data_IF_208005727572
#
_entry.id   IF_208005727572
#
_cell.length_a   1.000
_cell.length_b   1.000
_cell.length_c   1.000
_cell.angle_alpha   90.00
_cell.angle_beta   90.00
_cell.angle_gamma   90.00
#
_symmetry.space_group_name_H-M   'P 1'
#
loop_
_entity.id
_entity.type
_entity.pdbx_description
1 polymer ?
#
# COMPACT_ATOMS: atom_id res chain seq x y z
N UNK A 1 -28.71 2.94 4.35
CA UNK A 1 -27.52 2.94 4.14
C UNK A 1 -26.90 2.51 4.85
N UNK A 2 -25.57 2.13 3.79
CA UNK A 2 -24.31 1.61 4.68
C UNK A 2 -23.90 2.71 6.16
N UNK A 3 -23.36 1.53 6.80
CA UNK A 3 -22.89 2.18 8.21
C UNK A 3 -21.45 2.27 8.33
N UNK A 4 -20.81 1.88 6.72
CA UNK A 4 -19.41 2.09 7.06
C UNK A 4 -18.99 3.25 6.74
N UNK A 5 -17.81 3.96 7.27
CA UNK A 5 -17.19 5.23 6.91
C UNK A 5 -17.49 5.73 5.57
N UNK A 6 -16.99 7.17 5.19
CA UNK A 6 -17.73 7.85 4.19
C UNK A 6 -16.22 7.41 2.96
N UNK A 7 -15.98 7.19 1.83
CA UNK A 7 -15.23 7.27 0.90
C UNK A 7 -14.64 9.02 1.51
N UNK A 8 -13.27 9.24 1.51
CA UNK A 8 -12.42 10.50 1.51
C UNK A 8 -13.26 11.43 0.80
N UNK A 9 -13.35 12.83 1.29
CA UNK A 9 -13.86 13.81 0.65
C UNK A 9 -15.55 13.68 1.36
N UNK A 10 -16.27 12.73 2.03
CA UNK A 10 -17.48 12.41 1.99
C UNK A 10 -18.18 12.54 1.27
N UNK A 11 -17.93 12.16 0.01
CA UNK A 11 -18.95 12.14 -1.19
C UNK A 11 -19.13 10.42 -1.52
N UNK A 12 -19.70 10.15 -2.85
CA UNK A 12 -19.74 8.86 -3.27
C UNK A 12 -18.50 8.57 -4.04
N UNK A 13 -18.16 6.93 -4.17
CA UNK A 13 -16.69 6.40 -4.76
C UNK A 13 -16.65 7.08 -5.78
N UNK A 14 -15.60 7.79 -6.15
CA UNK A 14 -15.19 8.13 -7.66
C UNK A 14 -14.53 7.19 -8.28
N UNK A 15 -15.01 5.69 -8.99
CA UNK A 15 -14.42 5.07 -10.41
C UNK A 15 -14.28 5.94 -11.40
N UNK A 16 -12.93 5.71 -12.00
CA UNK A 16 -12.43 6.53 -13.04
C UNK A 16 -12.25 5.41 -14.10
N UNK A 17 -12.53 4.39 -13.89
CA UNK A 17 -12.92 3.03 -14.79
C UNK A 17 -14.18 3.26 -15.82
N UNK A 18 -13.74 2.96 -16.97
CA UNK A 18 -14.96 3.18 -18.22
C UNK A 18 -14.83 2.05 -18.28
N UNK A 19 -16.58 1.47 -18.72
CA UNK A 19 -16.62 0.02 -18.53
C UNK A 19 -17.32 0.13 -19.93
N UNK A 20 -18.29 -0.70 -20.80
CA UNK A 20 -19.23 -1.64 -21.82
C UNK A 20 -18.49 -0.48 -22.98
N UNK A 21 -19.37 -0.09 -23.55
CA UNK A 21 -19.19 0.48 -24.82
C UNK A 21 -18.69 2.05 -24.79
N UNK A 22 -18.81 2.55 -23.77
CA UNK A 22 -18.00 3.75 -23.18
C UNK A 22 -16.39 3.63 -23.27
N UNK A 23 -16.03 2.47 -22.41
CA UNK A 23 -14.54 1.86 -22.58
C UNK A 23 -13.68 1.94 -24.07
N UNK A 24 -14.68 1.16 -25.04
CA UNK A 24 -14.52 0.58 -26.33
C UNK A 24 -14.46 2.01 -27.28
N UNK A 25 -15.43 3.09 -26.78
CA UNK A 25 -15.06 4.04 -27.81
C UNK A 25 -13.98 5.01 -27.76
N UNK A 26 -13.53 5.03 -26.30
CA UNK A 26 -12.33 5.82 -25.75
C UNK A 26 -11.20 5.17 -26.11
N UNK A 27 -11.21 3.76 -26.29
CA UNK A 27 -9.81 2.98 -26.10
C UNK A 27 -9.52 2.73 -27.70
N UNK A 28 -10.50 2.81 -28.81
CA UNK A 28 -10.40 3.56 -29.67
C UNK A 28 -9.96 4.95 -30.55
N UNK A 29 -10.70 5.36 -29.66
CA UNK A 29 -9.88 6.93 -29.75
C UNK A 29 -8.74 7.32 -29.32
N UNK A 30 -7.39 6.42 -28.45
CA UNK A 30 -6.67 6.21 -27.62
C UNK A 30 -5.79 6.11 -28.77
N UNK A 31 -5.95 5.13 -29.58
CA UNK A 31 -4.59 4.37 -30.71
C UNK A 31 -4.30 5.93 -31.56
N UNK A 32 -5.30 6.70 -31.67
CA UNK A 32 -4.66 7.90 -32.48
C UNK A 32 -4.01 9.27 -31.63
N UNK A 33 -4.05 8.58 -30.43
CA UNK A 33 -3.87 10.16 -29.70
C UNK A 33 -1.72 9.95 -29.26
N UNK A 34 -1.42 11.02 -28.69
CA UNK A 34 -0.08 11.68 -28.88
C UNK A 34 0.40 10.36 -27.41
N UNK A 35 1.04 9.31 -26.98
CA UNK A 35 1.64 8.74 -26.26
C UNK A 35 2.43 8.90 -25.25
N UNK A 36 1.70 9.19 -23.67
CA UNK A 36 2.79 9.21 -22.51
C UNK A 36 3.35 7.96 -21.96
N UNK A 37 4.75 7.75 -21.76
CA UNK A 37 4.80 6.64 -21.06
C UNK A 37 4.60 6.60 -19.93
N UNK A 38 4.19 5.68 -19.51
CA UNK A 38 3.85 5.83 -17.53
C UNK A 38 4.72 4.50 -16.42
N UNK A 39 5.85 5.15 -15.90
CA UNK A 39 6.15 4.03 -15.00
C UNK A 39 5.34 3.15 -14.03
N UNK A 40 5.89 2.23 -13.68
CA UNK A 40 5.17 1.16 -12.61
C UNK A 40 4.34 1.93 -11.38
N UNK A 41 4.90 2.38 -10.95
CA UNK A 41 4.32 3.61 -9.96
C UNK A 41 3.35 3.83 -10.53
N UNK A 42 3.76 5.14 -11.99
CA UNK A 42 2.06 5.37 -12.37
C UNK A 42 1.14 4.62 -12.93
N UNK A 43 1.42 3.57 -13.46
CA UNK A 43 0.38 2.65 -13.79
C UNK A 43 -0.44 2.31 -12.30
N UNK A 44 0.39 1.80 -11.65
CA UNK A 44 -0.60 1.77 -10.36
C UNK A 44 -1.65 2.63 -9.77
N UNK A 45 -1.12 4.17 -9.66
CA UNK A 45 -2.10 5.14 -9.64
C UNK A 45 -3.01 5.68 -10.09
N UNK A 46 -2.61 4.74 -11.38
CA UNK A 46 -4.15 5.08 -12.45
C UNK A 46 -4.72 4.10 -12.23
N UNK A 47 -5.04 3.00 -11.75
CA UNK A 47 -5.17 1.73 -11.57
C UNK A 47 -6.04 2.09 -9.73
N UNK A 48 -5.32 2.73 -9.29
CA UNK A 48 -6.08 3.49 -8.01
C UNK A 48 -7.14 3.78 -8.21
N UNK A 49 -7.12 4.75 -9.46
CA UNK A 49 -7.49 5.94 -9.46
C UNK A 49 -9.02 5.28 -10.31
N UNK A 50 -8.71 4.05 -10.92
CA UNK A 50 -9.59 3.69 -12.17
C UNK A 50 -10.65 3.08 -10.49
N UNK A 51 -10.40 2.14 -9.90
CA UNK A 51 -10.67 1.66 -9.44
C UNK A 51 -11.83 1.88 -7.46
N UNK A 52 -11.39 3.69 -8.01
CA UNK A 52 -12.02 4.33 -6.57
C UNK A 52 -11.02 4.30 -5.52
N UNK A 53 -9.70 3.91 -4.82
CA UNK A 53 -9.20 3.46 -4.45
C UNK A 53 -8.78 5.18 -3.68
N UNK A 54 -8.29 5.43 -4.96
CA UNK A 54 -7.77 7.31 -4.36
C UNK A 54 -9.26 7.99 -5.38
N UNK A 55 -10.58 7.84 -4.36
CA UNK A 55 -11.47 9.14 -4.55
C UNK A 55 -10.56 9.89 -3.27
N UNK A 56 -11.14 11.61 -3.75
CA UNK A 56 -12.34 11.86 -4.92
C UNK A 56 -11.10 12.49 -6.24
N UNK A 57 -10.34 11.94 -6.12
CA UNK A 57 -9.28 12.30 -7.48
C UNK A 57 -9.82 11.78 -8.68
N UNK A 58 -9.27 13.38 -9.58
CA UNK A 58 -10.19 13.03 -11.24
C UNK A 58 -8.79 12.48 -11.72
N UNK A 59 -7.98 12.98 -11.36
CA UNK A 59 -6.75 12.53 -12.53
C UNK A 59 -5.35 13.06 -11.82
N UNK A 60 -4.22 13.56 -12.34
CA UNK A 60 -2.99 13.58 -11.99
C UNK A 60 -3.11 14.93 -11.23
N UNK A 61 -2.03 15.51 -10.14
CA UNK A 61 -2.50 16.68 -9.60
C UNK A 61 -1.98 17.47 -10.42
N UNK A 62 -2.19 19.27 -9.84
CA UNK A 62 -1.86 20.41 -10.45
C UNK A 62 -0.81 20.80 -10.07
N UNK A 63 0.20 21.96 -10.30
CA UNK A 63 1.18 22.54 -9.64
C UNK A 63 0.74 23.10 -8.28
N UNK A 64 -0.60 23.60 -7.98
CA UNK A 64 -1.37 24.14 -6.77
C UNK A 64 -1.28 22.71 -5.58
N UNK A 65 -1.86 21.82 -6.23
CA UNK A 65 -2.05 20.63 -5.79
C UNK A 65 -0.73 19.61 -4.90
N UNK A 66 0.08 20.03 -5.70
CA UNK A 66 1.52 19.37 -5.82
C UNK A 66 2.14 19.68 -4.45
N UNK A 67 2.14 21.40 -4.27
CA UNK A 67 2.67 22.13 -3.65
C UNK A 67 1.91 21.93 -2.55
N UNK A 68 0.71 22.43 -2.23
CA UNK A 68 0.60 21.93 -0.78
C UNK A 68 -0.14 21.04 -0.02
N UNK A 69 0.23 20.12 -1.23
CA UNK A 69 0.73 18.65 -0.66
C UNK A 69 1.80 18.29 0.23
N UNK A 70 2.79 18.78 -0.81
CA UNK A 70 4.18 19.35 -0.19
C UNK A 70 3.83 19.32 1.08
N UNK A 71 3.76 20.64 1.03
CA UNK A 71 3.84 21.91 2.28
C UNK A 71 2.75 21.57 3.68
N UNK A 72 2.19 21.43 3.14
CA UNK A 72 0.85 20.74 4.08
C UNK A 72 0.10 20.04 4.21
N UNK A 73 0.12 18.36 3.32
CA UNK A 73 -0.64 17.76 2.86
C UNK A 73 -2.13 18.10 3.11
N UNK A 74 -2.39 19.30 1.89
CA UNK A 74 -3.86 19.50 1.39
C UNK A 74 -3.32 19.84 -0.16
N UNK A 75 -4.49 19.50 -0.65
CA UNK A 75 -4.54 19.98 -1.93
C UNK A 75 -5.04 21.37 -2.26
N UNK A 76 -5.07 21.93 -3.74
CA UNK A 76 -5.78 23.33 -3.99
C UNK A 76 -6.98 23.48 -3.28
N UNK A 77 -7.65 22.78 -3.33
CA UNK A 77 -9.56 22.74 -2.26
C UNK A 77 -9.27 22.45 -1.41
N UNK A 78 -8.67 22.39 -0.45
CA UNK A 78 -8.31 22.65 1.14
C UNK A 78 -8.12 21.11 1.25
N UNK A 79 -8.81 19.78 0.49
CA UNK A 79 -9.13 18.85 0.87
C UNK A 79 -7.24 17.98 1.76
N UNK A 80 -7.79 17.52 2.78
CA UNK A 80 -6.53 16.47 3.04
C UNK A 80 -5.87 15.32 1.96
N UNK A 81 -4.47 15.31 1.74
CA UNK A 81 -3.76 14.92 1.09
C UNK A 81 -2.21 14.56 1.45
N UNK A 82 -1.91 13.08 1.88
CA UNK A 82 -0.46 12.77 2.43
C UNK A 82 0.15 12.80 1.19
N UNK A 83 0.40 12.76 0.21
CA UNK A 83 1.71 12.31 -0.48
C UNK A 83 1.19 12.52 -1.98
N UNK A 84 2.13 13.57 -2.92
CA UNK A 84 1.78 14.06 -4.07
C UNK A 84 1.38 12.61 -5.01
N UNK A 85 0.35 12.67 -5.97
CA UNK A 85 0.18 11.61 -6.81
C UNK A 85 0.46 12.84 -8.48
N UNK A 86 1.41 12.35 -9.14
CA UNK A 86 2.06 12.95 -10.16
C UNK A 86 2.51 12.29 -11.04
N UNK A 87 2.30 12.68 -12.91
CA UNK A 87 2.64 12.04 -13.71
C UNK A 87 3.75 12.60 -14.25
N UNK A 88 4.88 12.11 -14.87
CA UNK A 88 5.78 12.97 -15.47
C UNK A 88 6.38 12.40 -16.41
N UNK A 89 6.85 13.20 -17.39
CA UNK A 89 7.27 13.34 -18.92
C UNK A 89 8.76 14.33 -19.11
N UNK A 90 9.53 13.55 -20.02
CA UNK A 90 10.90 14.31 -20.54
C UNK A 90 10.33 15.85 -21.61
N UNK A 91 11.28 16.20 -21.09
CA UNK A 91 10.94 17.56 -22.45
C UNK A 91 10.44 17.41 -23.49
N UNK A 92 11.30 16.94 -23.91
CA UNK A 92 10.28 16.57 -25.76
C UNK A 92 9.42 16.34 -26.01
N UNK A 93 9.02 15.38 -24.92
CA UNK A 93 7.63 14.95 -25.13
C UNK A 93 6.90 15.54 -24.73
N UNK A 94 7.04 16.71 -23.84
CA UNK A 94 6.22 17.78 -23.23
C UNK A 94 5.99 18.91 -24.32
N UNK A 95 7.08 19.25 -24.75
CA UNK A 95 7.17 20.17 -25.83
C UNK A 95 6.36 19.96 -26.95
N UNK A 96 5.85 18.65 -27.16
CA UNK A 96 4.82 18.16 -28.15
C UNK A 96 3.15 18.60 -28.19
N UNK A 97 2.95 18.64 -26.70
CA UNK A 97 1.70 18.45 -25.81
C UNK A 97 1.18 19.93 -25.87
N UNK A 98 0.15 20.01 -26.08
CA UNK A 98 -0.63 21.69 -25.29
C UNK A 98 -1.80 21.50 -24.35
N UNK A 99 -1.72 22.36 -23.50
CA UNK A 99 -3.04 22.50 -22.79
C UNK A 99 -4.55 22.24 -23.56
N UNK A 100 -5.00 22.04 -23.24
CA UNK A 100 -6.24 20.95 -23.60
C UNK A 100 -6.08 19.47 -25.14
N UNK A 101 -4.90 19.40 -24.91
CA UNK A 101 -4.71 18.45 -25.76
C UNK A 101 -5.23 17.22 -24.52
N UNK A 102 -5.76 16.17 -25.66
CA UNK A 102 -5.89 14.77 -25.37
C UNK A 102 -4.96 13.77 -24.92
N UNK A 103 -4.24 13.01 -24.37
CA UNK A 103 -3.30 11.51 -24.80
C UNK A 103 -3.42 10.13 -24.08
N UNK A 104 -3.17 9.81 -25.05
CA UNK A 104 -3.16 8.26 -23.48
C UNK A 104 -1.85 8.06 -23.00
N UNK A 105 -2.27 7.14 -22.18
CA UNK A 105 -1.56 7.06 -20.99
C UNK A 105 -0.59 5.65 -21.09
N UNK A 106 -0.05 5.30 -21.25
CA UNK A 106 0.65 3.84 -22.10
C UNK A 106 1.80 3.68 -20.96
N UNK A 107 1.45 1.76 -20.37
CA UNK A 107 2.39 1.36 -19.32
C UNK A 107 3.93 0.94 -20.55
N UNK A 108 4.84 1.30 -19.54
CA UNK A 108 5.70 1.81 -20.53
C UNK A 108 6.50 0.20 -20.85
N UNK A 109 6.27 -0.88 -20.14
CA UNK A 109 6.73 -2.03 -19.76
C UNK A 109 5.71 -3.12 -20.42
N UNK A 110 4.64 -3.09 -20.86
CA UNK A 110 3.54 -3.87 -21.63
C UNK A 110 3.35 -3.19 -22.49
N UNK A 111 3.27 -2.14 -23.05
CA UNK A 111 2.59 -1.42 -23.77
C UNK A 111 1.37 -0.99 -23.87
N UNK A 112 0.34 -1.67 -23.17
CA UNK A 112 -0.99 -1.34 -22.85
C UNK A 112 -1.32 -0.20 -22.57
N UNK A 113 -2.59 0.43 -23.43
CA UNK A 113 -3.26 1.76 -23.20
C UNK A 113 -4.14 1.38 -21.73
N UNK A 114 -3.32 2.23 -20.77
CA UNK A 114 -3.82 1.90 -19.85
C UNK A 114 -4.81 3.37 -19.16
N UNK A 115 -4.78 4.72 -20.15
CA UNK A 115 -5.73 6.10 -19.79
C UNK A 115 -6.08 6.57 -20.91
N UNK A 116 -6.77 7.73 -20.87
CA UNK A 116 -6.68 8.43 -21.58
C UNK A 116 -6.63 10.01 -20.53
N UNK A 117 -5.80 11.00 -20.98
CA UNK A 117 -6.28 12.09 -19.89
C UNK A 117 -5.98 13.63 -20.68
N UNK A 118 -6.98 14.24 -20.22
CA UNK A 118 -6.78 15.88 -20.80
C UNK A 118 -5.72 16.39 -19.87
N UNK A 119 -5.13 17.45 -20.75
CA UNK A 119 -4.21 17.88 -20.45
C UNK A 119 -4.61 19.11 -20.00
N UNK A 120 -4.49 19.76 -18.28
CA UNK A 120 -4.66 21.10 -17.86
C UNK A 120 -3.40 22.25 -17.41
N UNK A 121 -2.49 21.87 -17.29
CA UNK A 121 -1.48 22.12 -16.89
C UNK A 121 0.18 21.53 -16.97
N UNK A 122 1.09 21.91 -17.44
CA UNK A 122 2.39 21.00 -17.48
C UNK A 122 3.18 21.89 -16.78
N UNK A 123 4.30 21.66 -15.87
CA UNK A 123 4.90 22.33 -14.15
C UNK A 123 6.08 21.53 -14.02
N UNK A 124 7.07 21.94 -14.20
CA UNK A 124 8.17 21.37 -13.32
C UNK A 124 8.20 21.19 -12.29
N UNK A 125 8.53 20.67 -11.02
CA UNK A 125 8.84 20.68 -9.56
C UNK A 125 10.46 20.76 -8.98
N UNK A 126 10.00 21.30 -7.99
CA UNK A 126 11.65 21.00 -6.94
C UNK A 126 11.12 19.75 -6.34
N UNK A 127 12.11 19.17 -7.03
CA UNK A 127 12.45 17.26 -6.73
C UNK A 127 13.15 17.69 -5.04
N UNK A 128 13.92 17.98 -4.98
CA UNK A 128 14.68 17.80 -3.61
C UNK A 128 13.39 18.75 -2.22
N UNK A 129 12.61 19.66 -2.55
CA UNK A 129 11.68 20.01 -1.54
C UNK A 129 10.63 19.02 -1.51
N UNK A 130 10.20 18.25 -2.60
CA UNK A 130 9.40 17.39 -2.14
C UNK A 130 9.69 15.92 -1.62
N UNK A 131 11.31 15.66 -1.79
CA UNK A 131 11.34 14.42 -1.34
C UNK A 131 12.18 15.08 0.48
N UNK A 132 12.46 16.27 0.95
CA UNK A 132 12.70 16.61 1.76
C UNK A 132 11.16 16.44 2.70
N UNK A 133 10.08 17.01 1.94
CA UNK A 133 8.86 17.52 2.71
C UNK A 133 8.31 15.83 2.72
N UNK A 134 8.29 15.25 1.89
CA UNK A 134 7.69 13.82 1.78
C UNK A 134 8.27 13.10 2.71
N UNK A 135 9.72 12.65 2.79
CA UNK A 135 10.37 11.57 2.87
C UNK A 135 11.45 11.94 4.30
N UNK A 136 11.23 13.05 4.70
CA UNK A 136 12.21 13.94 5.39
C UNK A 136 14.13 13.81 5.51
N UNK A 137 14.33 13.34 3.84
CA UNK A 137 15.06 13.35 3.38
C UNK A 137 15.20 13.56 1.95
N UNK A 138 16.62 13.60 1.94
CA UNK A 138 17.20 13.94 0.08
C UNK A 138 18.12 12.70 -0.52
N UNK A 139 18.27 11.78 0.60
CA UNK A 139 19.29 10.65 0.18
C UNK A 139 18.87 9.67 -0.79
N UNK A 140 19.04 9.91 -2.05
CA UNK A 140 19.29 8.38 -2.98
C UNK A 140 18.76 7.47 -2.87
N UNK A 141 19.75 6.93 -1.68
CA UNK A 141 19.49 5.84 -0.92
C UNK A 141 18.18 5.14 -0.29
N UNK A 142 17.10 6.42 -0.01
CA UNK A 142 16.00 6.26 0.29
C UNK A 142 15.04 5.82 -1.44
N UNK A 143 14.51 4.88 -1.18
CA UNK A 143 13.65 4.43 -2.65
C UNK A 143 12.53 5.15 -3.14
N UNK A 144 11.76 5.92 -1.97
CA UNK A 144 10.76 6.77 -2.13
C UNK A 144 11.92 8.25 -2.82
N UNK A 145 12.62 8.77 -2.78
CA UNK A 145 13.21 9.41 -2.78
C UNK A 145 13.90 9.38 -4.33
N UNK A 146 14.65 8.19 -4.61
CA UNK A 146 15.45 8.02 -5.81
C UNK A 146 14.40 7.79 -6.58
N UNK A 147 12.65 7.41 -6.60
CA UNK A 147 11.74 7.44 -7.14
C UNK A 147 11.11 8.92 -8.07
N UNK A 148 11.60 10.15 -6.69
CA UNK A 148 11.29 11.28 -7.65
C UNK A 148 12.11 11.85 -7.92
N UNK A 149 13.87 11.93 -7.94
CA UNK A 149 15.05 12.14 -8.37
C UNK A 149 14.64 11.21 -9.95
N UNK A 150 14.07 10.23 -10.10
CA UNK A 150 13.78 9.54 -11.38
C UNK A 150 13.26 10.17 -12.44
N UNK A 151 11.98 10.92 -11.67
CA UNK A 151 10.97 11.76 -12.46
C UNK A 151 11.18 12.22 -13.71
N UNK A 152 10.39 12.52 -15.02
CA UNK A 152 10.41 13.40 -16.20
C UNK A 152 11.11 15.00 -15.61
N UNK A 153 11.29 15.66 -16.17
CA UNK A 153 11.76 17.08 -16.45
C UNK A 153 10.41 17.68 -16.00
N UNK A 154 9.09 17.57 -16.60
CA UNK A 154 7.77 18.05 -16.38
C UNK A 154 7.11 17.03 -16.47
N UNK A 155 5.85 17.25 -15.13
CA UNK A 155 4.78 16.83 -14.62
C UNK A 155 3.56 17.26 -15.71
N UNK A 156 2.76 16.55 -16.07
CA UNK A 156 1.27 16.79 -16.50
C UNK A 156 0.07 16.49 -15.67
N UNK A 157 -0.99 17.36 -15.33
CA UNK A 157 -1.72 17.29 -14.59
C UNK A 157 -3.09 17.50 -15.45
N UNK A 158 -3.93 16.70 -14.73
CA UNK A 158 -5.32 16.91 -15.71
C UNK A 158 -6.00 15.52 -15.66
N UNK A 159 -7.62 15.65 -15.44
CA UNK A 159 -8.38 14.68 -15.44
C UNK A 159 -7.74 13.20 -16.29
N UNK A 160 -8.54 12.41 -15.99
CA UNK A 160 -7.93 10.97 -16.25
C UNK A 160 -9.46 9.95 -16.59
N UNK A 161 -9.66 9.47 -17.65
CA UNK A 161 -10.69 8.18 -18.14
C UNK A 161 -9.91 7.04 -18.22
N UNK A 162 -9.96 5.93 -17.15
CA UNK A 162 -9.08 4.84 -17.05
C UNK A 162 -9.87 4.27 -17.93
N UNK A 163 -9.07 2.94 -18.66
CA UNK A 163 -9.23 1.95 -19.81
C UNK A 163 -8.58 1.00 -19.36
N UNK A 164 -7.18 0.45 -18.53
CA UNK A 164 -7.76 -0.67 -17.77
C UNK A 164 -7.25 -0.52 -16.45
N UNK A 165 -7.33 -2.21 -16.17
CA UNK A 165 -6.74 -2.90 -14.46
C UNK A 165 -5.48 -2.82 -14.71
N UNK A 166 -5.01 -3.28 -16.28
CA UNK A 166 -3.74 -3.74 -16.06
C UNK A 166 -3.98 -5.82 -15.88
N UNK A 167 -2.88 -6.31 -15.68
CA UNK A 167 -3.02 -7.57 -15.93
C UNK A 167 -3.67 -8.21 -14.27
N UNK A 168 -3.35 -7.26 -13.38
CA UNK A 168 -4.60 -7.63 -11.71
C UNK A 168 -5.50 -8.29 -12.05
N UNK A 169 -6.60 -8.20 -12.32
CA UNK A 169 -7.52 -9.01 -12.06
C UNK A 169 -7.86 -10.53 -12.91
N UNK A 170 -6.73 -10.44 -13.98
CA UNK A 170 -6.27 -12.27 -14.48
C UNK A 170 -5.46 -12.85 -13.61
N UNK A 171 -4.31 -12.15 -13.06
CA UNK A 171 -3.36 -12.60 -12.11
C UNK A 171 -3.72 -12.82 -10.99
N UNK A 172 -4.70 -12.01 -9.92
CA UNK A 172 -4.81 -12.57 -9.19
C UNK A 172 -6.63 -12.34 -8.58
N UNK A 173 -7.20 -12.81 -9.51
CA UNK A 173 -8.71 -13.25 -9.73
C UNK A 173 -9.10 -12.61 -8.22
N UNK A 174 -9.75 -13.44 -6.98
CA UNK A 174 -10.69 -12.59 -5.99
C UNK A 174 -9.56 -12.15 -4.88
N UNK A 175 -8.40 -12.52 -5.36
CA UNK A 175 -7.74 -11.70 -4.63
C UNK A 175 -7.57 -10.33 -4.28
N UNK A 176 -7.36 -9.54 -5.93
CA UNK A 176 -7.98 -8.33 -6.75
C UNK A 176 -9.43 -8.02 -6.12
N UNK A 177 -9.75 -6.55 -5.33
CA UNK A 177 -10.46 -6.66 -4.94
C UNK A 177 -10.73 -4.89 -5.12
N UNK A 178 -11.59 -4.59 -5.60
CA UNK A 178 -12.31 -2.96 -5.24
C UNK A 178 -12.91 -2.05 -4.49
N UNK A 179 -12.53 -1.22 -3.81
CA UNK A 179 -13.20 -0.41 -3.11
C UNK A 179 -15.04 -0.52 -2.91
N UNK A 180 -15.57 -0.70 -4.31
CA UNK A 180 -16.71 -1.03 -4.33
C UNK A 180 -17.24 -2.67 -3.56
N UNK A 181 -16.47 -3.17 -3.87
CA UNK A 181 -16.80 -4.86 -4.24
C UNK A 181 -16.55 -4.96 -2.43
N UNK A 182 -15.22 -4.54 -1.79
CA UNK A 182 -14.78 -4.48 -0.16
C UNK A 182 -16.12 -4.26 0.42
N UNK A 183 -16.78 -2.66 0.52
CA UNK A 183 -17.68 -1.87 0.93
C UNK A 183 -19.08 -2.87 0.88
N UNK A 184 -19.34 -3.86 -0.38
CA UNK A 184 -20.62 -4.67 -0.78
C UNK A 184 -20.09 -6.06 0.27
N UNK A 185 -19.00 -6.83 -0.07
CA UNK A 185 -18.93 -7.56 1.38
C UNK A 185 -18.86 -7.48 2.74
N UNK A 186 -18.35 -6.21 3.30
CA UNK A 186 -18.48 -6.14 4.35
C UNK A 186 -19.98 -5.64 5.14
N UNK A 187 -20.90 -5.08 4.01
CA UNK A 187 -22.26 -4.71 4.24
C UNK A 187 -22.86 -6.20 4.08
N UNK A 188 -22.75 -7.20 3.60
CA UNK A 188 -23.11 -8.65 3.34
C UNK A 188 -22.60 -9.48 4.72
N UNK A 189 -21.70 -9.22 5.22
CA UNK A 189 -21.12 -9.79 6.65
C UNK A 189 -21.72 -9.40 7.28
N UNK A 190 -22.47 -7.92 7.23
CA UNK A 190 -23.23 -6.76 8.46
C UNK A 190 -21.96 -6.53 9.54
N UNK A 191 -21.07 -6.41 9.18
CA UNK A 191 -19.54 -5.32 9.45
C UNK A 191 -20.31 -3.71 9.31
N UNK A 192 -19.77 -2.63 10.13
CA UNK A 192 -19.60 -1.40 10.12
C UNK A 192 -18.66 -1.21 10.90
N UNK A 193 -17.73 -1.77 11.83
CA UNK A 193 -16.57 -0.83 11.98
C UNK A 193 -15.85 -2.20 11.20
N UNK A 194 -14.53 -1.67 10.42
CA UNK A 194 -13.65 -2.74 10.20
C UNK A 194 -12.09 -2.23 9.84
N UNK A 195 -11.56 -3.04 10.38
CA UNK A 195 -9.74 -2.97 11.03
C UNK A 195 -9.13 -3.37 9.18
N UNK A 196 -7.76 -2.44 8.76
CA UNK A 196 -7.53 -2.73 7.69
C UNK A 196 -5.74 -3.39 8.75
N UNK A 197 -5.42 -4.45 7.83
CA UNK A 197 -4.12 -4.66 8.41
C UNK A 197 -3.01 -4.71 6.81
N UNK A 198 -2.64 -3.71 6.89
CA UNK A 198 -1.54 -3.55 5.89
C UNK A 198 -0.47 -4.58 5.88
N UNK A 199 0.09 -5.27 4.26
CA UNK A 199 1.28 -6.36 4.54
C UNK A 199 1.47 -6.27 3.22
N UNK A 200 2.78 -6.84 2.91
CA UNK A 200 3.49 -7.33 1.68
C UNK A 200 3.90 -8.85 2.11
N UNK A 201 4.17 -9.15 3.46
CA UNK A 201 4.60 -10.38 4.14
C UNK A 201 3.90 -11.68 4.26
N UNK A 202 4.18 -12.97 4.38
CA UNK A 202 3.47 -13.38 5.42
C UNK A 202 2.95 -13.15 6.64
N UNK A 203 1.87 -13.43 7.52
CA UNK A 203 1.56 -13.81 8.80
C UNK A 203 1.75 -14.18 9.62
N UNK A 204 2.55 -14.19 10.68
CA UNK A 204 3.22 -14.92 11.72
C UNK A 204 2.13 -14.45 13.18
N UNK A 205 2.89 -15.39 14.52
CA UNK A 205 2.01 -15.23 15.58
C UNK A 205 1.74 -13.37 15.78
N UNK A 206 3.17 -12.61 15.34
CA UNK A 206 2.58 -11.18 16.01
C UNK A 206 1.91 -10.67 15.31
N UNK A 207 1.65 -11.31 13.99
CA UNK A 207 0.48 -10.22 12.87
C UNK A 207 -0.60 -10.72 13.49
N UNK A 208 -0.97 -12.49 13.89
CA UNK A 208 -2.05 -12.65 14.37
C UNK A 208 -2.75 -11.86 15.70
N UNK A 209 -1.75 -11.75 16.21
CA UNK A 209 -2.16 -11.23 17.61
C UNK A 209 -2.67 -9.71 17.48
N UNK A 210 -2.17 -9.02 16.16
CA UNK A 210 -1.92 -7.48 15.87
C UNK A 210 -4.10 -7.92 15.46
N UNK A 211 -4.13 -8.70 14.46
CA UNK A 211 -5.55 -8.68 13.82
C UNK A 211 -6.47 -9.00 15.25
N UNK A 212 -6.13 -10.01 15.94
CA UNK A 212 -6.61 -10.45 17.00
C UNK A 212 -7.23 -9.06 17.74
N UNK A 213 -6.18 -8.11 18.16
CA UNK A 213 -7.04 -7.21 18.52
C UNK A 213 -7.80 -6.19 17.96
N UNK A 214 -7.57 -5.81 16.81
CA UNK A 214 -8.39 -5.81 15.80
C UNK A 214 -9.68 -6.32 15.76
N UNK A 215 -10.13 -7.50 15.91
CA UNK A 215 -11.62 -8.18 15.89
C UNK A 215 -12.06 -8.34 17.39
N UNK A 216 -11.18 -7.97 18.30
CA UNK A 216 -11.85 -7.71 19.66
C UNK A 216 -12.38 -6.26 19.67
N UNK A 217 -12.57 -5.27 18.86
CA UNK A 217 -12.92 -3.92 18.81
C UNK A 217 -13.65 -3.52 17.52
N UNK A 218 -13.53 -4.25 16.43
CA UNK A 218 -14.13 -3.90 15.23
C UNK A 218 -14.97 -4.86 14.79
N UNK A 219 -15.80 -5.23 13.95
CA UNK A 219 -17.06 -6.33 13.63
C UNK A 219 -15.69 -7.23 12.97
N UNK A 220 -15.08 -6.68 12.37
CA UNK A 220 -13.65 -8.04 11.52
C UNK A 220 -12.58 -7.11 10.90
N UNK A 221 -11.71 -8.06 10.34
CA UNK A 221 -9.96 -7.27 9.75
C UNK A 221 -10.56 -7.79 8.42
N UNK A 222 -9.83 -6.69 7.61
CA UNK A 222 -9.33 -7.05 5.69
C UNK A 222 -7.86 -6.89 6.18
N UNK A 223 -7.37 -8.17 5.84
CA UNK A 223 -5.82 -8.34 5.51
C UNK A 223 -5.53 -8.20 4.32
N UNK A 224 -5.19 -6.60 3.84
CA UNK A 224 -4.98 -6.17 2.52
C UNK A 224 -3.49 -6.08 2.23
N UNK A 225 -3.31 -7.35 1.47
CA UNK A 225 -2.24 -7.27 0.93
C UNK A 225 -1.52 -6.24 -0.56
N UNK A 226 -0.11 -6.09 -0.60
CA UNK A 226 -0.08 -5.88 -1.73
C UNK A 226 0.24 -6.36 -2.50
N UNK A 227 0.01 -6.10 -3.68
CA UNK A 227 -0.57 -6.85 -4.85
C UNK A 227 0.65 -6.79 -6.32
N UNK A 228 1.19 -5.59 -6.05
CA UNK A 228 2.08 -4.59 -7.10
C UNK A 228 3.63 -5.29 -6.86
N UNK A 229 4.61 -4.68 -7.36
CA UNK A 229 5.72 -5.25 -7.89
C UNK A 229 6.77 -4.99 -6.46
N UNK A 230 7.01 -6.13 -6.28
CA UNK A 230 7.81 -7.34 -5.09
C UNK A 230 9.46 -7.01 -4.80
N UNK A 231 9.99 -6.56 -4.26
CA UNK A 231 11.57 -6.52 -4.15
C UNK A 231 12.21 -7.80 -4.35
N UNK A 232 13.52 -7.71 -5.42
CA UNK A 232 13.87 -9.31 -5.19
C UNK A 232 14.15 -9.79 -3.90
N UNK A 233 13.34 -10.99 -3.68
CA UNK A 233 13.82 -11.92 -2.51
C UNK A 233 12.42 -11.70 -1.84
N UNK A 234 11.32 -10.95 -2.04
CA UNK A 234 10.19 -11.21 -1.17
C UNK A 234 9.46 -12.46 -1.64
N UNK A 235 8.62 -12.82 -1.06
CA UNK A 235 7.78 -13.72 -1.11
C UNK A 235 6.62 -13.68 -2.25
N UNK A 236 6.14 -14.72 -3.28
CA UNK A 236 5.21 -14.73 -4.74
C UNK A 236 3.90 -14.42 -3.78
N UNK A 237 2.87 -13.95 -4.05
CA UNK A 237 1.44 -13.17 -3.74
C UNK A 237 0.75 -14.64 -3.54
N UNK A 238 1.15 -15.17 -3.91
CA UNK A 238 0.12 -16.91 -4.05
C UNK A 238 0.58 -17.52 -2.89
N UNK A 239 1.99 -17.86 -2.70
CA UNK A 239 2.63 -18.20 -1.50
C UNK A 239 2.47 -17.52 -0.36
N UNK A 240 2.14 -16.10 0.32
CA UNK A 240 1.54 -15.24 1.01
C UNK A 240 0.43 -15.65 1.17
N UNK A 241 -0.63 -15.75 0.39
CA UNK A 241 -1.65 -16.02 0.30
C UNK A 241 -2.17 -16.81 1.13
N UNK A 242 -1.46 -18.44 0.16
CA UNK A 242 -1.49 -19.30 0.99
C UNK A 242 -1.34 -19.54 2.32
N UNK A 243 -0.07 -19.19 2.77
CA UNK A 243 0.38 -18.67 4.32
C UNK A 243 -0.68 -17.97 5.32
N UNK A 244 -1.45 -16.84 4.77
CA UNK A 244 -2.21 -16.14 5.23
C UNK A 244 -3.79 -16.90 5.17
N UNK A 245 -4.28 -17.44 4.59
CA UNK A 245 -5.68 -18.09 4.36
C UNK A 245 -5.35 -18.87 5.50
N UNK A 246 -4.90 -19.98 5.61
CA UNK A 246 -4.11 -21.13 6.46
C UNK A 246 -4.11 -20.79 7.59
N UNK A 247 -3.84 -19.26 8.04
CA UNK A 247 -3.78 -18.87 9.70
C UNK A 247 -5.22 -18.47 9.73
N UNK A 248 -6.13 -17.73 9.01
CA UNK A 248 -7.44 -17.32 8.93
C UNK A 248 -8.04 -18.67 9.24
N UNK A 249 -8.04 -19.60 8.18
CA UNK A 249 -9.09 -20.83 8.33
C UNK A 249 -8.74 -21.86 9.50
N UNK A 250 -7.55 -21.61 10.30
CA UNK A 250 -7.72 -22.76 11.65
C UNK A 250 -7.73 -21.82 12.67
N UNK A 251 -7.21 -20.43 13.22
CA UNK A 251 -7.33 -19.63 13.97
C UNK A 251 -7.62 -18.35 14.25
N UNK A 252 -8.65 -18.04 13.51
CA UNK A 252 -9.65 -17.10 13.62
C UNK A 252 -10.92 -17.91 13.25
N UNK A 253 -11.58 -16.79 13.81
CA UNK A 253 -13.13 -17.36 14.12
C UNK A 253 -14.21 -17.24 12.82
N UNK A 254 -14.95 -17.88 12.19
CA UNK A 254 -15.85 -17.62 10.76
C UNK A 254 -16.13 -15.76 10.99
N UNK A 255 -16.11 -15.34 9.80
CA UNK A 255 -17.06 -14.11 9.85
C UNK A 255 -15.89 -13.05 10.50
N UNK A 256 -14.78 -13.09 10.77
CA UNK A 256 -14.35 -11.94 11.86
C UNK A 256 -13.34 -11.94 10.46
N UNK A 257 -12.44 -12.07 9.58
CA UNK A 257 -11.54 -11.56 9.29
C UNK A 257 -11.48 -12.12 7.30
N UNK A 258 -11.27 -11.04 6.45
CA UNK A 258 -11.04 -10.87 5.15
C UNK A 258 -10.02 -10.61 4.69
N UNK A 259 -9.61 -11.94 3.56
CA UNK A 259 -8.64 -11.09 2.90
C UNK A 259 -8.60 -10.65 1.66
N UNK A 260 -8.11 -9.73 1.05
CA UNK A 260 -7.74 -9.05 -0.12
C UNK A 260 -6.77 -8.55 -0.39
N UNK A 261 -6.41 -7.95 -1.53
CA UNK A 261 -4.80 -7.22 -2.15
C UNK A 261 -5.18 -5.87 -3.25
N UNK A 262 -4.06 -5.46 -3.43
CA UNK A 262 -4.43 -4.04 -4.06
C UNK A 262 -3.04 -3.73 -4.96
N UNK A 263 -3.82 -2.67 -5.60
CA UNK A 263 -2.44 -2.36 -6.68
C UNK A 263 -1.26 -1.66 -6.81
N UNK A 264 -0.80 -1.30 -5.49
CA UNK A 264 -0.01 0.30 -5.43
C UNK A 264 1.58 -0.46 -5.28
N UNK A 265 2.39 0.60 -5.85
CA UNK A 265 3.95 0.44 -5.49
C UNK A 265 4.00 1.52 -4.14
N UNK A 266 4.57 0.75 -3.40
CA UNK A 266 4.62 1.63 -1.91
C UNK A 266 5.83 2.84 -1.93
N UNK A 267 6.13 3.89 -1.88
CA UNK A 267 7.02 4.92 -1.72
C UNK A 267 8.18 5.17 -0.66
N UNK A 268 7.60 4.11 0.39
CA UNK A 268 8.15 3.89 1.91
C UNK A 268 8.41 5.19 2.25
N UNK A 269 7.31 5.99 2.62
CA UNK A 269 7.59 7.21 3.00
C UNK A 269 6.96 7.30 4.36
N UNK A 270 7.25 6.00 5.43
CA UNK A 270 7.11 6.20 6.43
C UNK A 270 5.45 6.51 7.46
N UNK A 271 6.14 7.67 8.18
CA UNK A 271 4.29 8.06 8.45
C UNK A 271 3.43 8.66 7.50
N UNK A 272 3.79 9.63 6.20
CA UNK A 272 3.15 10.09 5.35
C UNK A 272 2.65 9.11 4.66
N UNK A 273 3.28 7.93 4.44
CA UNK A 273 2.51 6.49 3.86
C UNK A 273 1.58 6.25 4.48
N UNK A 274 1.64 6.11 5.51
CA UNK A 274 0.45 5.46 6.99
C UNK A 274 -0.34 6.07 6.72
N UNK A 275 -0.68 7.84 6.43
CA UNK A 275 -1.54 8.70 6.14
C UNK A 275 -2.32 8.27 5.11
N UNK A 276 -1.27 7.76 3.83
CA UNK A 276 -2.11 7.78 2.41
C UNK A 276 -2.87 6.22 2.76
N UNK A 277 -2.31 5.18 4.00
CA UNK A 277 -2.99 3.89 3.70
C UNK A 277 -4.07 3.56 4.05
N UNK A 278 -3.72 5.18 5.50
CA UNK A 278 -5.17 5.21 6.28
C UNK A 278 -6.55 5.88 5.38
N UNK A 279 -5.96 7.15 4.57
CA UNK A 279 -6.77 7.49 3.17
C UNK A 279 -8.01 6.10 2.61
N UNK A 280 -6.84 5.69 1.72
CA UNK A 280 -7.01 4.84 1.03
C UNK A 280 -7.96 3.60 1.62
N UNK A 281 -7.86 3.16 2.54
CA UNK A 281 -8.42 2.16 3.15
C UNK A 281 -9.95 2.73 4.02
N UNK A 282 -10.25 4.06 4.05
CA UNK A 282 -11.33 4.56 4.17
C UNK A 282 -12.21 4.72 2.67
N UNK A 283 -11.97 4.58 2.13
CA UNK A 283 -12.30 4.55 0.46
C UNK A 283 -12.68 2.87 0.17
N UNK A 284 -11.99 2.28 0.36
CA UNK A 284 -12.02 0.54 0.86
C UNK A 284 -13.23 -0.02 2.30
N UNK A 285 -13.73 1.06 2.66
CA UNK A 285 -14.10 1.04 3.93
C UNK A 285 -14.37 0.56 5.24
N UNK A 286 -12.86 0.99 5.71
CA UNK A 286 -12.57 0.28 6.35
C UNK A 286 -12.10 1.81 7.42
N UNK A 287 -12.56 1.75 8.95
CA UNK A 287 -12.86 2.59 9.77
C UNK A 287 -11.63 2.67 10.81
N UNK A 288 -10.77 2.27 10.58
CA UNK A 288 -9.41 1.41 11.39
C UNK A 288 -7.95 0.98 10.17
N UNK A 289 -7.50 1.32 10.94
CA UNK A 289 -5.69 0.93 10.57
C UNK A 289 -5.29 0.81 11.35
N UNK A 290 -4.58 -0.76 10.96
CA UNK A 290 -3.75 -1.13 12.32
C UNK A 290 -1.97 -0.66 11.63
N UNK A 291 -1.50 0.34 12.29
CA UNK A 291 -0.44 0.85 12.45
C UNK A 291 0.65 0.40 13.65
N UNK A 292 1.84 -0.54 13.10
CA UNK A 292 2.25 -1.24 13.98
C UNK A 292 3.72 -0.67 14.32
N UNK A 293 4.98 -0.98 14.32
CA UNK A 293 6.36 -0.68 14.59
C UNK A 293 6.63 -0.56 13.27
N UNK A 294 7.10 0.44 12.86
CA UNK A 294 7.79 1.32 11.31
C UNK A 294 7.31 1.11 10.28
N UNK A 295 5.96 1.12 10.53
CA UNK A 295 4.74 1.61 9.52
C UNK A 295 5.22 1.89 7.93
N UNK A 296 5.43 1.45 7.03
CA UNK A 296 5.74 1.57 5.54
C UNK A 296 7.65 2.32 6.00
N UNK A 297 8.13 2.13 6.53
CA UNK A 297 9.29 2.57 7.30
C UNK A 297 10.63 1.79 5.88
N UNK A 298 11.54 2.00 5.62
CA UNK A 298 13.10 1.76 5.08
C UNK A 298 13.82 2.00 6.12
N UNK A 299 14.59 0.94 6.38
CA UNK A 299 16.64 1.41 6.79
C UNK A 299 15.67 1.89 7.84
N UNK A 300 16.72 2.79 8.17
CA UNK A 300 16.73 3.42 9.99
C UNK A 300 16.14 5.51 9.45
N UNK A 301 15.75 5.25 8.25
CA UNK A 301 14.98 6.72 8.34
C UNK A 301 14.08 7.19 8.66
N UNK A 302 13.05 6.27 9.81
CA UNK A 302 12.86 7.27 10.94
C UNK A 302 11.89 6.13 12.19
N UNK A 303 11.83 6.47 12.85
CA UNK A 303 11.87 6.65 14.30
C UNK A 303 10.53 5.20 14.25
N UNK A 304 10.79 4.12 15.11
CA UNK A 304 10.05 3.40 15.35
C UNK A 304 8.46 3.05 15.15
N UNK A 305 8.16 4.48 15.94
CA UNK A 305 6.70 4.70 15.93
C UNK A 305 6.27 6.41 15.40
N UNK A 306 6.73 6.95 14.47
CA UNK A 306 6.87 8.21 14.03
C UNK A 306 5.70 8.23 12.90
N UNK A 307 5.36 6.74 12.68
CA UNK A 307 3.86 6.94 11.86
C UNK A 307 2.38 6.68 12.75
N UNK A 308 3.28 6.65 13.78
CA UNK A 308 2.28 6.89 15.33
C UNK A 308 2.24 8.32 15.31
N UNK A 309 3.01 8.95 15.51
CA UNK A 309 3.01 10.27 16.20
C UNK A 309 2.17 10.89 14.89
N UNK A 310 2.25 11.15 13.55
CA UNK A 310 1.83 12.05 13.09
C UNK A 310 0.83 11.68 12.22
N UNK A 311 -0.41 10.53 13.42
CA UNK A 311 -1.79 10.69 13.11
C UNK A 311 -2.57 12.13 14.39
N UNK A 312 -1.14 12.55 15.14
CA UNK A 312 -1.31 13.21 16.46
C UNK A 312 -1.22 14.69 15.52
N UNK A 313 -0.63 15.19 14.80
CA UNK A 313 -0.66 15.77 14.11
C UNK A 313 -1.30 16.73 12.87
N UNK A 314 -2.66 15.84 12.40
CA UNK A 314 -3.04 16.28 11.42
C UNK A 314 -4.16 16.52 11.99
N UNK A 315 -5.23 17.34 10.88
CA UNK A 315 -6.61 17.97 11.46
C UNK A 315 -7.32 16.54 12.01
N UNK A 316 -8.65 17.01 13.09
CA UNK A 316 -9.36 16.16 13.48
C UNK A 316 -10.21 15.59 12.59
N UNK A 317 -10.40 16.31 11.36
CA UNK A 317 -11.33 15.83 10.30
C UNK A 317 -10.88 15.82 8.95
N UNK A 318 -9.52 15.24 9.16
CA UNK A 318 -8.43 15.02 8.14
C UNK A 318 -8.92 13.61 7.33
N UNK A 319 -9.40 12.67 8.15
CA UNK A 319 -9.48 11.35 8.21
C UNK A 319 -10.58 10.45 8.66
N UNK A 320 -11.47 10.15 8.52
CA UNK A 320 -12.56 9.12 9.47
C UNK A 320 -11.93 8.05 9.56
N UNK A 321 -10.66 7.09 8.94
CA UNK A 321 -10.44 6.45 9.35
C UNK A 321 -8.99 6.53 10.33
N UNK A 322 -9.36 5.85 11.85
CA UNK A 322 -8.93 5.75 12.85
C UNK A 322 -7.64 4.79 13.12
N UNK A 323 -6.39 5.46 13.72
CA UNK A 323 -5.07 4.66 13.78
C UNK A 323 -5.27 3.43 15.30
N UNK A 324 -5.08 2.11 14.96
CA UNK A 324 -5.03 1.46 15.37
C UNK A 324 -3.62 1.21 15.98
N UNK A 325 -2.91 2.09 16.91
CA UNK A 325 -1.80 2.10 17.44
C UNK A 325 -1.13 1.12 18.20
N UNK A 326 -0.83 0.00 17.43
CA UNK A 326 -0.29 -1.01 18.49
C UNK A 326 1.29 -1.03 18.40
N UNK A 327 1.58 -1.26 19.73
CA UNK A 327 3.43 -1.40 20.31
C UNK A 327 4.06 -2.27 19.38
N UNK A 328 5.24 -2.49 20.01
CA UNK A 328 6.11 -3.91 19.63
C UNK A 328 5.38 -5.09 20.46
N UNK A 329 5.16 -5.93 19.16
CA UNK A 329 4.66 -7.61 19.76
C UNK A 329 5.66 -7.83 19.82
N UNK A 330 5.31 -9.64 20.86
CA UNK A 330 6.36 -10.81 20.85
C UNK A 330 5.69 -11.32 21.62
N UNK A 331 6.41 -12.99 21.24
CA UNK A 331 6.13 -13.93 22.43
C UNK A 331 7.12 -13.62 23.97
N UNK A 332 6.65 -13.64 24.85
CA UNK A 332 7.12 -13.89 26.21
C UNK A 332 7.17 -14.85 26.58
N UNK A 333 8.30 -15.62 27.19
CA UNK A 333 8.11 -16.91 27.78
C UNK A 333 7.31 -16.97 29.35
N UNK A 334 7.46 -16.21 29.92
CA UNK A 334 7.28 -16.36 31.39
C UNK A 334 5.77 -15.67 31.11
N UNK A 335 4.99 -14.73 29.92
CA UNK A 335 3.68 -14.34 29.84
C UNK A 335 3.24 -15.21 29.54
N UNK A 336 3.83 -16.83 28.68
CA UNK A 336 3.40 -18.18 28.58
C UNK A 336 2.55 -17.50 26.55
N UNK A 337 2.68 -16.57 25.85
CA UNK A 337 1.72 -15.99 25.13
C UNK A 337 2.71 -14.77 24.66
N UNK A 338 1.70 -14.16 23.18
CA UNK A 338 2.31 -13.14 22.74
C UNK A 338 1.77 -11.74 23.43
N UNK A 339 2.56 -10.92 23.71
CA UNK A 339 2.73 -10.02 24.43
C UNK A 339 3.02 -8.43 23.48
N UNK A 340 3.37 -7.00 24.24
CA UNK A 340 3.50 -6.12 23.50
C UNK A 340 4.22 -5.23 24.65
N UNK A 341 4.99 -4.61 23.92
CA UNK A 341 6.03 -3.44 25.14
C UNK A 341 4.84 -2.60 26.07
N UNK A 342 3.57 -2.55 26.14
CA UNK A 342 2.68 -2.08 27.08
C UNK A 342 2.20 -3.26 27.86
N UNK A 343 1.82 -4.33 27.57
CA UNK A 343 1.38 -5.28 28.74
C UNK A 343 2.37 -6.73 29.45
N UNK A 344 4.02 -6.29 29.15
CA UNK A 344 4.52 -7.33 29.11
C UNK A 344 5.77 -6.47 30.17
N UNK A 345 6.11 -6.40 31.58
CA UNK A 345 6.91 -6.24 32.02
C UNK A 345 8.15 -6.99 32.24
N UNK A 346 8.70 -8.24 31.52
CA UNK A 346 9.54 -9.09 31.47
C UNK A 346 10.87 -8.22 30.81
N UNK A 347 12.05 -8.94 30.65
CA UNK A 347 13.30 -7.92 30.36
C UNK A 347 13.75 -9.05 28.37
N UNK A 348 14.58 -8.19 27.37
CA UNK A 348 14.60 -8.75 26.73
C UNK A 348 15.30 -10.50 26.33
N UNK A 349 15.67 -10.93 27.78
CA UNK A 349 15.54 -12.35 27.41
C UNK A 349 14.22 -13.57 28.07
N UNK A 350 13.04 -13.22 28.44
CA UNK A 350 12.00 -13.58 28.59
C UNK A 350 11.34 -13.22 27.01
N UNK A 351 11.87 -12.82 25.74
CA UNK A 351 11.25 -12.42 24.67
C UNK A 351 11.61 -13.26 23.69
N UNK A 352 10.85 -13.80 23.02
CA UNK A 352 11.15 -14.15 21.37
C UNK A 352 10.73 -13.51 20.60
N UNK A 353 12.21 -12.41 19.77
CA UNK A 353 11.89 -11.59 18.71
C UNK A 353 12.80 -11.97 17.57
N UNK A 354 12.23 -12.63 16.39
CA UNK A 354 13.03 -12.98 15.58
C UNK A 354 13.03 -11.94 13.98
N UNK A 355 13.97 -11.20 13.45
CA UNK A 355 13.87 -10.26 12.67
C UNK A 355 13.60 -11.10 11.39
N UNK A 356 12.78 -10.61 10.10
CA UNK A 356 12.89 -10.88 8.75
C UNK A 356 13.76 -11.71 8.22
N UNK A 357 14.92 -10.84 8.56
CA UNK A 357 16.56 -11.43 8.23
C UNK A 357 16.90 -12.30 8.50
N UNK A 358 16.57 -12.71 10.15
CA UNK A 358 16.47 -14.22 10.90
C UNK A 358 15.83 -14.94 10.58
N UNK A 359 14.79 -14.59 9.99
CA UNK A 359 13.48 -16.10 9.58
C UNK A 359 14.02 -16.23 8.22
N UNK A 360 14.37 -15.43 6.90
CA UNK A 360 14.65 -15.89 5.83
C UNK A 360 15.93 -16.79 5.75
N UNK A 361 16.61 -16.38 6.64
CA UNK A 361 18.04 -17.03 6.81
C UNK A 361 17.81 -18.35 7.17
N UNK A 362 17.03 -18.86 8.14
CA UNK A 362 16.39 -19.88 8.83
C UNK A 362 15.65 -20.79 8.07
N UNK A 363 14.85 -20.27 7.34
CA UNK A 363 14.13 -20.88 6.14
C UNK A 363 14.85 -21.11 4.69
N UNK A 364 15.89 -20.35 4.36
CA UNK A 364 16.83 -20.79 3.01
C UNK A 364 17.91 -21.60 3.46
N UNK A 365 18.24 -22.04 4.97
CA UNK A 365 18.86 -23.15 5.59
C UNK A 365 18.51 -24.05 6.05
N UNK A 366 16.96 -24.12 5.56
CA UNK A 366 15.93 -25.07 6.54
C UNK A 366 16.53 -25.30 7.68
N UNK A 367 16.35 -24.13 8.58
CA UNK A 367 16.63 -24.52 9.95
C UNK A 367 15.42 -24.33 10.63
N UNK A 368 15.50 -25.10 11.69
CA UNK A 368 14.43 -24.83 12.72
C UNK A 368 13.62 -23.47 13.11
N UNK A 369 12.49 -23.51 12.89
CA UNK A 369 11.88 -21.69 13.38
C UNK A 369 10.53 -22.10 14.05
N UNK A 370 11.17 -21.76 15.81
CA UNK A 370 10.63 -21.75 16.99
C UNK A 370 8.79 -21.48 16.58
N UNK A 371 8.24 -22.36 16.96
CA UNK A 371 6.45 -22.59 16.80
C UNK A 371 5.91 -21.44 17.53
N UNK A 372 6.77 -20.97 18.53
CA UNK A 372 5.69 -19.78 19.36
C UNK A 372 6.01 -18.64 18.83
N UNK A 373 7.09 -18.09 17.42
CA UNK A 373 7.06 -17.27 16.35
C UNK A 373 6.35 -17.53 15.48
N UNK A 374 6.10 -18.54 14.73
CA UNK A 374 5.00 -18.85 13.59
C UNK A 374 4.28 -20.33 14.26
N UNK A 375 3.04 -20.05 13.29
CA UNK A 375 2.33 -21.34 13.17
C UNK A 375 3.11 -23.08 12.71
N UNK A 376 2.80 -23.49 12.99
CA UNK A 376 3.81 -24.75 12.39
C UNK A 376 3.14 -25.42 10.43
N UNK A 377 1.92 -24.70 10.63
CA UNK A 377 1.31 -24.88 8.76
C UNK A 377 1.59 -23.71 8.20
N UNK A 378 2.16 -22.48 9.09
CA UNK A 378 2.42 -21.67 8.01
C UNK A 378 4.19 -21.76 7.83
N UNK A 379 4.64 -21.75 8.72
CA UNK A 379 6.16 -22.80 8.85
C UNK A 379 6.14 -24.19 7.52
N UNK A 380 5.26 -24.53 7.15
CA UNK A 380 5.08 -26.14 6.26
C UNK A 380 4.88 -24.92 4.81
N UNK A 381 4.19 -23.92 4.63
CA UNK A 381 4.36 -23.59 3.41
C UNK A 381 5.28 -22.95 3.08
N UNK A 382 5.99 -21.90 3.76
CA UNK A 382 7.03 -21.03 3.68
C UNK A 382 8.28 -21.80 3.31
N UNK A 383 8.69 -23.08 4.20
CA UNK A 383 9.23 -23.94 3.99
C UNK A 383 9.09 -24.56 2.34
N UNK A 384 8.20 -25.21 1.95
CA UNK A 384 8.24 -25.47 0.76
C UNK A 384 8.27 -24.67 -0.59
N UNK A 385 8.11 -23.43 -0.52
CA UNK A 385 8.59 -22.26 -0.20
C UNK A 385 10.20 -21.99 -1.26
N UNK A 386 11.03 -22.21 0.19
CA UNK A 386 11.99 -21.76 0.25
C UNK A 386 13.56 -23.13 -0.57
N UNK A 387 12.61 -24.64 0.00
CA UNK A 387 13.28 -25.68 -1.00
C UNK A 387 12.89 -25.55 -2.14
N UNK A 388 11.84 -24.84 -3.15
CA UNK A 388 12.01 -24.92 -4.39
C UNK A 388 12.62 -24.02 -5.10
N UNK A 389 13.35 -22.97 -4.56
CA UNK A 389 14.12 -22.07 -4.71
C UNK A 389 16.04 -22.64 -5.52
N UNK A 390 15.67 -22.43 -6.25
CA UNK A 390 17.25 -22.76 -6.85
C UNK A 390 18.28 -21.77 -6.07
N UNK A 391 19.62 -22.62 -6.36
CA UNK A 391 20.73 -21.92 -5.74
C UNK A 391 21.19 -20.46 -5.86
N UNK A 392 21.00 -20.47 -7.35
CA UNK A 392 21.18 -18.67 -7.90
C UNK A 392 19.58 -17.90 -7.66
N UNK A 393 18.78 -18.31 -7.25
CA UNK A 393 17.62 -17.52 -6.88
C UNK A 393 17.45 -17.11 -5.25
N UNK A 394 18.73 -18.00 -4.57
CA UNK A 394 18.49 -17.84 -2.75
C UNK A 394 19.30 -16.07 -2.87
N UNK A 395 18.74 -15.41 -2.08
CA UNK A 395 19.40 -14.39 -1.75
C UNK A 395 20.12 -14.50 -1.24
N UNK A 396 21.72 -13.56 -0.64
CA UNK A 396 22.51 -14.36 0.29
C UNK A 396 22.07 -13.11 1.12
N UNK A 397 21.53 -13.87 2.17
CA UNK A 397 20.93 -12.61 3.56
C UNK A 397 21.97 -12.45 4.48
N UNK A 398 22.88 -10.97 3.89
CA UNK A 398 24.06 -10.34 4.60
C UNK A 398 23.45 -10.09 6.23
N UNK A 399 23.72 -10.38 7.65
CA UNK A 399 23.00 -10.18 8.99
C UNK A 399 23.82 -8.30 9.07
N UNK A 400 23.44 -7.01 8.63
CA UNK A 400 23.90 -6.10 9.31
C UNK A 400 23.02 -5.25 10.23
N UNK A 401 23.19 -4.11 11.15
CA UNK A 401 22.34 -3.19 11.87
C UNK A 401 21.50 -4.15 13.08
N UNK A 402 20.11 -3.27 13.48
CA UNK A 402 19.28 -3.85 14.36
C UNK A 402 18.71 -5.00 14.24
N UNK A 403 19.15 -5.47 12.52
CA UNK A 403 18.50 -7.10 12.12
C UNK A 403 19.10 -7.53 12.73
N UNK A 404 20.25 -7.93 13.15
CA UNK A 404 20.74 -8.71 13.94
C UNK A 404 20.38 -9.33 14.94
N UNK A 405 19.99 -8.68 15.99
CA UNK A 405 19.81 -8.18 17.41
C UNK A 405 18.02 -9.33 17.34
#
# INVERSE_FOLDING_TARGET
MSKLVNPHGGGDLKSLLLEGDAQKAELERAQGMKQVRCVSREVGDIIMMGIGGFTPLDGFMTQSDWKGVCDGMHMASGLFWPIPITLSTDQATADGISDGDDVALVDDETGEIMATMTITEKYSIDKEHECMMVYKTTDTEHPGVQMVMDQGEVNLAGPIKVLSQGEFPAKYGDQFMTPAQTRADFAAKGWTTVAAFQTRNPMHRSHEYLAKIAVEICDGVLVHSLLGKLKPGDIPAEVRSDAISTLIDKYFVDNTVMQAGYPLDMRYAGPREALLHALFRQNYGCSHLIVGRDHAGVGDYYGPFDAHHIFDEIPDDALETQPLKIDWTFWCDKCGGMSSMKTCPHDAEDRLMLSGTKLRKALSENTEVPDNFSRPEVLTILRKYYASLKDDEKVEIKMSGHSAR
#
